data_IF_134687675277
#
_entry.id   IF_134687675277
#
_cell.length_a   1.000
_cell.length_b   1.000
_cell.length_c   1.000
_cell.angle_alpha   90.00
_cell.angle_beta   90.00
_cell.angle_gamma   90.00
#
_symmetry.space_group_name_H-M   'P 1'
#
loop_
_entity.id
_entity.type
_entity.pdbx_description
1 polymer ?
#
# COMPACT_ATOMS: atom_id res chain seq x y z
N UNK A 1 -10.96 -8.33 -16.69
CA UNK A 1 -9.59 -8.49 -16.92
C UNK A 1 -8.98 -9.00 -15.53
N UNK A 2 -8.52 -7.60 -14.50
CA UNK A 2 -7.66 -8.33 -13.30
C UNK A 2 -8.55 -9.34 -12.45
N UNK A 3 -10.17 -8.81 -12.56
CA UNK A 3 -10.67 -9.96 -11.42
C UNK A 3 -10.88 -11.10 -11.83
N UNK A 4 -11.13 -11.72 -13.12
CA UNK A 4 -10.22 -13.05 -13.85
C UNK A 4 -9.46 -13.49 -13.58
N UNK A 5 -8.06 -12.89 -12.84
CA UNK A 5 -7.18 -13.79 -12.09
C UNK A 5 -7.34 -14.43 -11.20
N UNK A 6 -8.15 -14.06 -10.50
CA UNK A 6 -8.45 -14.65 -9.29
C UNK A 6 -9.79 -16.05 -8.81
N UNK A 7 -9.78 -16.26 -9.83
CA UNK A 7 -11.16 -17.62 -9.85
C UNK A 7 -11.41 -18.22 -8.77
N UNK A 8 -12.57 -17.94 -7.86
CA UNK A 8 -12.47 -18.27 -6.25
C UNK A 8 -12.16 -17.84 -5.27
N UNK A 9 -11.86 -16.73 -5.31
CA UNK A 9 -10.61 -15.90 -4.34
C UNK A 9 -11.61 -14.33 -4.82
N UNK A 10 -11.37 -14.03 -3.22
CA UNK A 10 -11.61 -12.71 -3.30
C UNK A 10 -11.31 -11.49 -3.76
N UNK A 11 -11.27 -10.64 -4.09
CA UNK A 11 -10.69 -9.67 -5.10
C UNK A 11 -11.43 -8.03 -4.61
N UNK A 12 -10.82 -7.46 -4.34
CA UNK A 12 -11.12 -5.31 -3.57
C UNK A 12 -10.47 -4.99 -4.72
N UNK A 13 -10.99 -3.72 -5.36
CA UNK A 13 -10.37 -2.35 -5.42
C UNK A 13 -10.45 -1.52 -5.15
N UNK A 14 -9.26 -0.44 -4.67
CA UNK A 14 -9.07 0.80 -4.36
C UNK A 14 -8.79 1.60 -5.19
N UNK A 15 -9.65 2.92 -5.72
CA UNK A 15 -9.31 3.90 -6.53
C UNK A 15 -9.75 4.73 -6.22
N UNK A 16 -8.62 6.21 -6.65
CA UNK A 16 -9.11 7.50 -5.96
C UNK A 16 -10.19 8.35 -6.84
N UNK A 17 -10.06 7.52 -8.10
CA UNK A 17 -11.63 8.42 -9.07
C UNK A 17 -13.09 7.73 -8.73
N UNK A 18 -13.72 8.91 -7.80
CA UNK A 18 -15.36 7.76 -7.81
C UNK A 18 -15.68 7.93 -9.09
N UNK A 19 -15.80 8.46 -10.52
CA UNK A 19 -16.16 8.60 -11.75
C UNK A 19 -15.87 7.13 -12.07
N UNK A 20 -14.59 7.02 -12.04
CA UNK A 20 -14.11 5.45 -12.30
C UNK A 20 -14.85 4.13 -11.93
N UNK A 21 -14.85 4.58 -10.38
CA UNK A 21 -15.62 3.54 -9.40
C UNK A 21 -16.76 3.12 -10.15
N UNK A 22 -18.05 4.37 -10.56
CA UNK A 22 -19.44 4.20 -10.91
C UNK A 22 -19.52 3.66 -12.09
N UNK A 23 -18.65 4.01 -13.24
CA UNK A 23 -18.61 3.64 -14.58
C UNK A 23 -18.09 1.91 -14.51
N UNK A 24 -17.58 1.59 -13.42
CA UNK A 24 -16.80 -0.02 -13.87
C UNK A 24 -18.23 -0.65 -12.98
N UNK A 25 -18.58 0.07 -11.85
CA UNK A 25 -19.65 -0.96 -11.05
C UNK A 25 -20.42 -0.76 -11.97
N UNK A 26 -21.08 0.11 -12.82
CA UNK A 26 -22.55 -0.08 -13.55
C UNK A 26 -22.07 -1.31 -14.90
N UNK A 27 -20.37 -1.37 -16.00
CA UNK A 27 -20.81 -2.49 -16.27
C UNK A 27 -20.08 -3.31 -16.42
N UNK A 28 -19.77 -3.60 -14.82
CA UNK A 28 -19.51 -4.99 -14.08
C UNK A 28 -20.35 -4.90 -12.55
N UNK A 29 -21.14 -5.18 -12.47
CA UNK A 29 -21.79 -4.93 -11.10
C UNK A 29 -21.06 -6.51 -10.29
N UNK A 30 -20.79 -7.42 -10.63
CA UNK A 30 -20.38 -7.73 -10.03
C UNK A 30 -18.91 -7.50 -9.10
N UNK A 31 -18.05 -6.63 -9.47
CA UNK A 31 -17.12 -6.45 -8.61
C UNK A 31 -17.20 -5.30 -7.93
N UNK A 32 -16.30 -5.74 -7.00
CA UNK A 32 -16.14 -5.12 -5.80
C UNK A 32 -14.84 -3.44 -6.02
N UNK A 33 -15.67 -2.12 -5.83
CA UNK A 33 -14.28 -1.61 -5.69
C UNK A 33 -15.06 -0.15 -4.77
N UNK A 34 -14.01 0.30 -4.41
CA UNK A 34 -14.08 1.63 -3.25
C UNK A 34 -12.89 2.47 -3.88
N UNK A 35 -13.95 4.00 -3.62
CA UNK A 35 -13.16 5.45 -3.38
C UNK A 35 -12.29 5.16 -2.31
N UNK A 36 -10.95 5.21 -2.77
CA UNK A 36 -10.32 5.41 -1.90
C UNK A 36 -10.01 7.33 -1.74
N UNK A 37 -9.84 8.32 -0.58
CA UNK A 37 -9.05 9.43 -0.30
C UNK A 37 -8.20 9.26 0.24
N UNK A 38 -6.85 9.89 -1.08
CA UNK A 38 -5.94 10.15 -0.33
C UNK A 38 -5.39 11.58 0.17
N UNK A 39 -4.53 11.97 1.10
CA UNK A 39 -4.15 12.79 1.73
C UNK A 39 -2.82 13.55 1.51
N UNK A 40 -1.96 12.61 1.38
CA UNK A 40 -0.67 12.93 0.76
C UNK A 40 -0.89 13.36 -0.71
N UNK A 41 0.42 14.32 -0.84
CA UNK A 41 0.65 14.94 -2.49
C UNK A 41 1.84 13.99 -2.91
N UNK A 42 2.16 14.04 -4.15
CA UNK A 42 3.38 13.40 -4.50
C UNK A 42 4.07 14.60 -4.27
N UNK A 43 4.16 16.00 -4.16
CA UNK A 43 5.28 16.56 -3.77
C UNK A 43 5.49 16.97 -2.09
N UNK A 44 4.70 15.79 -1.77
CA UNK A 44 5.16 16.01 -0.20
C UNK A 44 6.14 14.74 0.69
N UNK A 45 6.52 14.20 -1.16
CA UNK A 45 6.95 12.96 -0.38
C UNK A 45 8.27 12.65 0.14
N UNK A 46 8.89 13.73 -0.34
CA UNK A 46 10.75 13.87 0.84
C UNK A 46 10.58 14.39 1.98
N UNK A 47 9.22 15.12 2.34
CA UNK A 47 8.73 15.18 3.60
C UNK A 47 8.76 14.18 4.69
N UNK A 48 7.36 14.16 3.91
CA UNK A 48 7.02 12.78 4.67
C UNK A 48 7.93 11.51 4.87
N UNK A 49 8.99 11.48 3.80
CA UNK A 49 10.17 10.46 4.41
C UNK A 49 11.02 10.55 5.33
N UNK A 50 11.03 12.02 5.14
CA UNK A 50 12.13 12.76 6.31
C UNK A 50 11.12 12.53 8.00
N UNK A 51 9.91 12.84 7.68
CA UNK A 51 9.29 12.96 8.91
C UNK A 51 8.57 11.21 9.81
N UNK A 52 8.19 10.47 8.97
CA UNK A 52 7.54 9.77 9.70
C UNK A 52 8.23 8.99 10.79
N UNK A 53 9.43 8.91 10.97
CA UNK A 53 10.28 8.12 11.99
C UNK A 53 10.22 9.21 13.16
N UNK A 54 9.87 10.03 13.20
CA UNK A 54 9.68 11.19 14.54
C UNK A 54 8.19 11.30 14.63
N UNK A 55 7.27 11.08 13.96
CA UNK A 55 5.97 10.95 14.14
C UNK A 55 5.11 9.26 14.56
N UNK A 56 5.13 8.93 16.35
CA UNK A 56 5.78 7.56 17.00
C UNK A 56 4.24 6.25 16.13
N UNK A 57 3.31 7.34 15.76
CA UNK A 57 2.05 6.27 15.35
C UNK A 57 2.63 5.94 13.82
N UNK A 58 3.43 6.46 13.27
CA UNK A 58 3.97 6.15 11.86
C UNK A 58 5.03 4.97 11.50
N UNK A 59 5.95 5.12 13.31
CA UNK A 59 6.99 4.24 13.28
C UNK A 59 6.50 2.74 13.36
N UNK A 60 7.81 2.53 12.76
CA UNK A 60 7.39 0.27 13.12
C UNK A 60 6.98 -0.03 14.17
N UNK A 61 7.16 0.55 15.44
CA UNK A 61 6.66 0.41 16.67
C UNK A 61 5.01 0.77 17.15
N UNK A 62 4.51 1.08 16.76
CA UNK A 62 3.20 2.31 16.73
C UNK A 62 2.18 1.98 15.13
N UNK A 63 3.24 1.71 14.45
CA UNK A 63 2.32 1.88 13.10
C UNK A 63 0.98 1.00 13.03
N UNK A 64 -0.05 1.69 12.96
CA UNK A 64 -1.35 0.98 12.53
C UNK A 64 -1.91 1.64 11.11
N UNK A 65 -2.88 1.69 10.92
CA UNK A 65 -3.61 1.97 9.91
C UNK A 65 -5.12 2.26 10.26
N UNK A 66 -5.88 1.79 10.79
CA UNK A 66 -7.15 2.38 11.24
C UNK A 66 -7.22 3.40 12.12
N UNK A 67 -8.13 3.95 12.21
CA UNK A 67 -8.33 5.66 12.48
C UNK A 67 -7.01 6.57 13.30
N UNK A 68 -5.66 6.25 12.48
CA UNK A 68 -4.57 6.96 12.58
C UNK A 68 -4.47 8.08 11.55
N UNK A 69 -5.08 8.72 12.31
CA UNK A 69 -4.59 10.53 12.10
C UNK A 69 -4.04 11.13 11.69
N UNK A 70 -2.87 10.55 13.33
CA UNK A 70 -1.82 11.11 13.33
C UNK A 70 -0.43 10.61 12.09
N UNK A 71 -0.52 9.71 11.71
CA UNK A 71 0.00 9.54 10.78
C UNK A 71 -0.27 9.51 9.14
N UNK A 72 0.30 10.39 8.40
CA UNK A 72 -0.12 11.59 7.37
C UNK A 72 0.07 10.13 6.08
N UNK A 73 0.75 9.09 6.55
CA UNK A 73 0.99 7.94 5.92
C UNK A 73 0.35 7.16 5.48
N UNK A 74 -0.69 6.69 6.34
CA UNK A 74 -1.84 5.97 6.93
C UNK A 74 -2.78 5.98 6.07
N UNK A 75 -2.96 5.25 5.41
CA UNK A 75 -4.62 4.80 4.90
C UNK A 75 -5.65 4.64 6.13
N UNK A 76 -6.00 5.87 6.96
CA UNK A 76 -6.70 5.26 7.64
C UNK A 76 -8.21 5.21 7.54
N UNK A 77 -8.93 4.95 6.68
CA UNK A 77 -10.83 5.74 6.51
C UNK A 77 -10.80 3.99 5.31
N UNK A 78 -9.88 3.25 5.15
CA UNK A 78 -10.71 2.17 4.61
C UNK A 78 -11.63 1.54 5.04
N UNK A 79 -12.32 0.83 3.71
CA UNK A 79 -13.38 -0.29 3.98
C UNK A 79 -12.88 -0.88 5.14
N UNK A 80 -13.65 -1.89 6.56
CA UNK A 80 -12.86 -2.49 7.21
C UNK A 80 -12.50 -4.05 6.88
N UNK A 81 -13.24 -4.20 5.45
CA UNK A 81 -12.98 -5.45 4.47
C UNK A 81 -10.86 -5.66 4.54
N UNK A 82 -10.64 -4.01 4.18
CA UNK A 82 -9.66 -4.03 3.44
C UNK A 82 -8.71 -4.33 4.89
N UNK A 83 -8.91 -3.56 6.22
CA UNK A 83 -7.98 -4.04 7.81
C UNK A 83 -8.42 -5.27 7.92
N UNK A 84 -9.28 -5.97 8.17
CA UNK A 84 -9.32 -7.49 8.39
C UNK A 84 -9.58 -8.53 7.42
N UNK A 85 -9.33 -8.89 6.29
CA UNK A 85 -8.49 -9.34 5.80
C UNK A 85 -7.13 -9.45 5.07
N UNK A 86 -6.56 -11.09 6.25
CA UNK A 86 -5.34 -10.86 5.27
C UNK A 86 -5.02 -11.58 4.41
N UNK A 87 -4.72 -10.37 3.10
CA UNK A 87 -4.45 -10.34 1.70
C UNK A 87 -3.26 -11.40 1.27
N UNK A 88 -3.44 -12.12 0.29
CA UNK A 88 -2.00 -12.87 0.37
C UNK A 88 -1.77 -12.35 -1.01
N UNK A 89 -2.21 -11.27 -1.76
CA UNK A 89 -1.08 -10.54 -2.82
C UNK A 89 -1.73 -8.93 -3.16
N UNK A 90 -1.45 -8.40 -2.89
CA UNK A 90 -1.16 -6.86 -3.28
C UNK A 90 -0.47 -5.84 -4.42
N UNK A 91 -1.47 -5.75 -5.69
CA UNK A 91 -0.56 -4.63 -6.41
C UNK A 91 -1.03 -3.58 -6.29
N UNK A 92 0.07 -2.72 -6.23
CA UNK A 92 0.24 -1.12 -6.06
C UNK A 92 0.49 -0.45 -7.45
N UNK A 93 -0.72 -0.03 -8.62
CA UNK A 93 -0.56 0.28 -9.60
C UNK A 93 -1.46 1.90 -9.38
N UNK A 94 -2.10 1.78 -7.97
CA UNK A 94 -2.76 3.45 -8.51
C UNK A 94 -2.02 4.10 -7.22
N UNK A 95 -2.39 5.26 -6.62
CA UNK A 95 -3.20 6.34 -7.02
C UNK A 95 -2.13 6.65 -8.63
N UNK A 96 -2.51 7.78 -9.61
CA UNK A 96 -1.85 8.44 -10.38
C UNK A 96 -0.34 8.61 -10.10
N UNK A 97 0.06 9.46 -9.10
CA UNK A 97 1.42 10.22 -9.22
C UNK A 97 2.06 10.85 -10.32
N UNK A 98 1.44 11.64 -11.29
CA UNK A 98 1.64 12.12 -12.65
C UNK A 98 2.43 13.45 -12.83
N UNK A 99 1.90 14.00 -11.37
CA UNK A 99 2.35 15.41 -11.13
C UNK A 99 2.14 15.93 -9.86
N UNK A 100 2.59 17.06 -9.19
CA UNK A 100 2.97 17.51 -8.06
C UNK A 100 1.56 17.63 -6.53
N UNK A 101 0.50 17.87 -7.23
CA UNK A 101 -0.60 17.33 -6.11
C UNK A 101 -1.26 16.53 -6.52
N UNK A 102 -1.05 15.65 -6.72
CA UNK A 102 -1.62 13.98 -7.56
C UNK A 102 -0.89 13.32 -5.91
N UNK A 103 -2.21 12.46 -5.55
CA UNK A 103 -1.53 12.20 -4.10
C UNK A 103 -0.53 10.69 -4.31
N UNK A 104 0.00 10.24 -5.32
CA UNK A 104 1.33 9.74 -5.27
C UNK A 104 1.36 7.78 -4.41
N UNK A 105 1.92 7.47 -4.72
CA UNK A 105 1.72 5.92 -4.08
C UNK A 105 2.67 5.45 -2.68
N UNK A 106 2.92 7.02 -2.19
CA UNK A 106 3.47 6.70 -0.50
C UNK A 106 2.53 6.12 0.12
N UNK A 107 1.14 6.95 0.35
CA UNK A 107 0.45 6.30 1.50
C UNK A 107 0.08 4.57 1.19
N UNK A 108 0.45 4.21 0.26
CA UNK A 108 -0.57 2.90 -0.43
C UNK A 108 0.84 1.88 -0.03
N UNK A 109 2.18 2.31 -0.54
CA UNK A 109 3.17 1.70 0.04
C UNK A 109 3.36 1.29 1.24
N UNK A 110 3.25 2.36 2.67
CA UNK A 110 2.94 2.54 3.49
C UNK A 110 2.31 1.75 4.43
N UNK A 111 1.04 1.56 3.63
CA UNK A 111 -0.45 1.31 3.97
C UNK A 111 -0.15 -0.44 4.12
N UNK A 112 0.39 -0.88 2.88
CA UNK A 112 0.70 -1.95 2.94
C UNK A 112 2.06 -2.78 3.39
N UNK A 113 2.74 -2.02 3.63
CA UNK A 113 3.95 -2.58 4.68
C UNK A 113 3.39 -2.86 5.81
N UNK A 114 2.74 -1.62 6.23
CA UNK A 114 1.89 -2.20 7.61
C UNK A 114 1.17 -3.62 7.48
N UNK A 115 0.62 -3.45 6.63
CA UNK A 115 -0.63 -4.62 6.71
C UNK A 115 0.15 -6.27 6.49
N UNK A 116 0.70 -6.27 5.49
CA UNK A 116 1.72 -7.12 5.66
C UNK A 116 2.61 -7.77 6.76
N UNK A 117 3.17 -6.82 7.16
CA UNK A 117 3.98 -7.07 8.46
C UNK A 117 2.83 -7.53 9.91
N UNK A 118 1.23 -6.68 9.81
CA UNK A 118 0.12 -7.11 10.50
C UNK A 118 -0.13 -8.18 10.62
N UNK A 119 0.38 -8.96 9.63
CA UNK A 119 -0.56 -10.39 9.01
C UNK A 119 -0.79 -11.05 10.32
N UNK A 120 -1.56 -12.04 10.66
CA UNK A 120 -1.23 -13.00 12.12
C UNK A 120 -1.31 -14.24 11.21
N UNK A 121 -1.85 -15.08 10.75
CA UNK A 121 -1.52 -16.17 9.61
C UNK A 121 0.09 -16.56 9.53
N UNK A 122 0.16 -17.74 8.98
CA UNK A 122 1.61 -17.96 8.57
C UNK A 122 1.49 -17.48 6.83
N UNK A 123 2.81 -17.47 6.55
CA UNK A 123 2.84 -17.57 5.20
C UNK A 123 3.89 -16.10 4.65
N UNK A 124 3.61 -15.55 3.76
CA UNK A 124 3.43 -14.04 3.53
C UNK A 124 3.07 -13.25 2.59
N UNK A 125 2.58 -11.74 2.54
CA UNK A 125 2.22 -10.95 1.33
C UNK A 125 2.52 -11.00 0.38
N UNK A 126 2.32 -11.32 -0.86
CA UNK A 126 3.21 -10.69 -2.19
C UNK A 126 2.64 -9.30 -2.54
N UNK A 127 3.68 -8.73 -2.64
CA UNK A 127 3.49 -7.04 -3.22
C UNK A 127 4.18 -6.95 -4.38
N UNK A 128 2.88 -6.07 -5.42
CA UNK A 128 3.81 -5.98 -6.64
C UNK A 128 3.84 -4.78 -6.40
N UNK A 129 4.65 -3.95 -6.72
CA UNK A 129 4.84 -2.26 -7.17
C UNK A 129 5.13 -1.75 -8.72
N UNK A 130 4.42 -1.10 -9.06
CA UNK A 130 4.66 -0.95 -10.76
C UNK A 130 5.06 0.61 -10.77
N UNK A 131 5.55 0.92 -11.96
CA UNK A 131 6.33 2.29 -12.14
C UNK A 131 7.34 2.26 -11.39
N UNK A 132 8.18 1.62 -10.72
CA UNK A 132 9.63 1.68 -10.23
C UNK A 132 10.48 2.36 -11.01
N UNK A 133 10.46 2.78 -12.17
CA UNK A 133 11.61 3.90 -12.85
C UNK A 133 11.69 5.12 -12.28
N UNK A 134 10.03 5.73 -11.68
CA UNK A 134 9.92 7.09 -10.71
C UNK A 134 10.61 6.75 -9.94
N UNK A 135 11.37 8.22 -8.92
CA UNK A 135 12.05 7.97 -8.03
C UNK A 135 11.22 7.46 -6.35
N UNK A 136 10.03 8.20 -6.61
CA UNK A 136 8.99 8.29 -5.25
C UNK A 136 9.08 6.62 -4.86
N UNK A 137 8.31 5.95 -5.82
CA UNK A 137 7.43 4.59 -5.59
C UNK A 137 9.26 3.68 -5.71
N UNK A 138 10.26 3.97 -6.07
CA UNK A 138 11.96 3.33 -5.75
C UNK A 138 12.20 3.84 -4.39
N UNK A 139 11.73 4.86 -3.61
CA UNK A 139 12.50 5.19 -2.45
C UNK A 139 11.47 4.60 -1.76
N UNK A 140 10.36 4.56 -1.57
CA UNK A 140 9.43 4.44 -0.69
C UNK A 140 9.45 2.57 -0.94
N UNK A 141 9.39 2.34 -1.66
CA UNK A 141 9.87 0.42 -1.63
C UNK A 141 10.99 0.30 -0.94
N UNK A 142 12.19 0.58 -1.00
CA UNK A 142 13.21 0.33 -0.35
C UNK A 142 13.13 0.94 1.08
N UNK A 143 12.63 1.60 1.30
CA UNK A 143 12.16 1.82 2.83
C UNK A 143 11.30 1.37 3.45
N UNK A 144 10.14 1.08 3.19
CA UNK A 144 9.08 0.09 3.54
C UNK A 144 8.42 -1.67 3.02
N UNK A 145 8.69 -1.69 2.19
CA UNK A 145 8.79 -2.64 2.06
C UNK A 145 10.27 -3.88 1.82
N UNK A 146 11.24 -2.75 1.89
CA UNK A 146 12.37 -3.09 2.15
C UNK A 146 13.20 -4.34 0.85
N UNK A 147 14.23 -3.74 0.26
CA UNK A 147 15.36 -4.29 -0.78
C UNK A 147 15.71 -5.77 -0.23
N UNK A 148 15.55 -6.43 0.90
CA UNK A 148 15.76 -7.79 1.59
C UNK A 148 14.78 -8.56 1.16
N UNK A 149 13.50 -8.36 0.73
CA UNK A 149 12.09 -8.68 0.47
C UNK A 149 11.70 -8.94 -0.95
N UNK A 150 12.53 -8.39 -1.83
CA UNK A 150 12.45 -7.85 -3.02
C UNK A 150 13.13 -9.84 -3.80
N UNK A 151 12.08 -10.11 -4.66
CA UNK A 151 12.21 -11.61 -5.08
C UNK A 151 12.86 -11.18 -6.55
N UNK A 152 12.18 -10.44 -7.13
CA UNK A 152 12.57 -9.87 -8.73
C UNK A 152 12.01 -8.75 -8.97
N UNK A 153 12.52 -8.13 -10.02
CA UNK A 153 11.89 -7.14 -10.94
C UNK A 153 12.04 -7.65 -12.30
N UNK A 154 10.82 -6.82 -12.65
CA UNK A 154 11.01 -7.23 -14.00
C UNK A 154 10.60 -5.82 -15.42
N UNK A 155 11.02 -4.99 -15.96
CA UNK A 155 11.10 -3.98 -16.37
C UNK A 155 10.61 -2.91 -15.42
N UNK A 156 9.31 -2.03 -15.27
CA UNK A 156 9.03 -0.98 -14.10
C UNK A 156 7.84 -2.17 -12.68
N UNK A 157 8.05 -3.36 -13.06
CA UNK A 157 7.23 -3.92 -12.00
C UNK A 157 8.20 -4.81 -10.67
N UNK A 158 8.18 -4.53 -9.77
CA UNK A 158 8.97 -5.21 -8.37
C UNK A 158 8.02 -5.79 -8.04
N UNK A 159 8.63 -7.00 -7.15
CA UNK A 159 7.70 -8.26 -6.64
C UNK A 159 8.56 -8.47 -4.91
N UNK A 160 7.53 -8.22 -4.21
CA UNK A 160 8.44 -8.44 -2.75
C UNK A 160 7.29 -9.88 -1.52
N UNK A 161 8.54 -10.18 -1.13
CA UNK A 161 7.76 -11.32 -0.41
C UNK A 161 7.66 -10.90 1.34
N UNK A 162 6.68 -10.10 1.96
CA UNK A 162 7.17 -9.42 2.74
C UNK A 162 6.60 -10.24 4.18
N UNK A 163 7.13 -10.74 5.20
CA UNK A 163 6.74 -11.96 6.42
C UNK A 163 5.79 -11.08 7.60
N UNK A 164 5.06 -11.62 8.03
CA UNK A 164 4.57 -10.66 9.23
C UNK A 164 6.10 -10.87 10.02
N UNK A 165 5.98 -9.75 11.04
CA UNK A 165 6.49 -9.18 11.95
C UNK A 165 6.92 -10.20 13.14
N UNK A 166 8.01 -10.63 13.45
CA UNK A 166 8.00 -11.52 14.35
C UNK A 166 8.35 -10.39 15.80
N UNK A 167 7.43 -10.17 16.44
CA UNK A 167 7.86 -9.22 17.94
C UNK A 167 8.84 -8.70 18.53
N UNK A 168 10.09 -9.31 18.14
CA UNK A 168 11.46 -9.29 18.97
C UNK A 168 12.45 -8.30 18.39
N UNK A 169 12.20 -7.12 17.22
CA UNK A 169 13.21 -6.13 17.14
C UNK A 169 12.55 -4.73 16.62
N UNK A 170 13.53 -3.93 17.99
CA UNK A 170 13.03 -2.59 17.87
C UNK A 170 14.10 -1.97 16.80
N UNK A 171 13.50 -1.83 15.53
CA UNK A 171 14.37 -1.54 14.48
C UNK A 171 13.66 0.11 14.86
N UNK A 172 14.63 0.94 14.32
CA UNK A 172 14.22 2.35 13.84
C UNK A 172 13.66 2.79 12.73
N UNK A 173 13.51 1.67 11.93
CA UNK A 173 13.21 1.78 10.32
C UNK A 173 12.16 0.19 9.78
N UNK A 174 11.43 0.64 8.90
CA UNK A 174 10.96 -0.61 8.24
C UNK A 174 11.77 -2.21 7.84
N UNK A 175 12.96 -1.07 7.36
CA UNK A 175 13.99 -2.57 6.90
C UNK A 175 15.88 -2.19 7.92
#
# INVERSE_FOLDING_TARGET
MWASLNPGGTTLFLEEDPKWVQTVLKDAPSLRAHTVRYRTRLRDADQLLLSYRSEPACGPEGAHLRDNVECELALHNLPDQVYETEWDLVMIDAPRGYFPDAPGRMAAVYSVAVMARGRKGSGVTHVFLHDVDRRVEKVYAEEFLCRKYLVRGVGRLWHFQIPPSNDSHTSQSFC
#
